data_IF_981383332570
#
_entry.id   IF_981383332570
#
_cell.length_a   1.000
_cell.length_b   1.000
_cell.length_c   1.000
_cell.angle_alpha   90.00
_cell.angle_beta   90.00
_cell.angle_gamma   90.00
#
_symmetry.space_group_name_H-M   'P 1'
#
loop_
_entity.id
_entity.type
_entity.pdbx_description
1 polymer ?
#
# COMPACT_ATOMS: atom_id res chain seq x y z
N UNK A 1 9.86 -22.22 42.65
CA UNK A 1 9.80 -23.20 42.48
C UNK A 1 8.85 -23.15 41.06
N UNK A 2 9.78 -23.59 39.87
CA UNK A 2 9.10 -23.85 38.60
C UNK A 2 9.07 -24.89 37.82
N UNK A 3 7.75 -25.67 37.61
CA UNK A 3 7.95 -26.72 36.92
C UNK A 3 7.71 -26.59 35.57
N UNK A 4 8.47 -27.80 34.81
CA UNK A 4 8.75 -27.52 33.17
C UNK A 4 8.06 -27.17 32.12
N UNK A 5 8.30 -26.23 30.74
CA UNK A 5 8.16 -26.99 29.80
C UNK A 5 9.18 -26.01 28.88
N UNK A 6 9.64 -26.75 27.81
CA UNK A 6 11.12 -26.62 27.26
C UNK A 6 10.93 -25.54 25.94
N UNK A 7 11.85 -24.71 26.11
CA UNK A 7 12.04 -24.02 25.14
C UNK A 7 11.59 -22.57 24.52
N UNK A 8 12.12 -21.36 24.12
CA UNK A 8 11.94 -20.10 23.53
C UNK A 8 11.08 -18.93 24.03
N UNK A 9 11.43 -18.01 24.70
CA UNK A 9 11.26 -16.79 24.50
C UNK A 9 10.21 -16.60 25.69
N UNK A 10 10.98 -16.16 27.03
CA UNK A 10 10.17 -15.67 27.82
C UNK A 10 9.76 -13.89 27.64
N UNK A 11 9.11 -13.64 28.55
CA UNK A 11 8.11 -12.63 28.00
C UNK A 11 9.02 -11.23 28.61
N UNK A 12 8.86 -10.22 27.96
CA UNK A 12 9.29 -8.57 28.00
C UNK A 12 8.37 -8.29 29.67
N UNK A 13 9.37 -8.47 30.54
CA UNK A 13 9.30 -7.22 32.05
C UNK A 13 10.65 -6.95 31.78
N UNK A 14 9.84 -5.15 31.58
CA UNK A 14 11.15 -4.06 31.98
C UNK A 14 11.41 -3.77 33.50
N UNK A 15 13.08 -3.45 33.62
CA UNK A 15 12.87 -2.56 34.62
C UNK A 15 13.32 -1.15 34.46
N UNK A 16 13.28 -0.10 35.10
CA UNK A 16 14.01 1.02 35.25
C UNK A 16 15.19 0.62 36.24
N UNK A 17 16.55 2.02 35.93
CA UNK A 17 17.04 2.38 36.77
C UNK A 17 18.71 2.03 36.31
N UNK A 18 19.37 3.03 36.30
CA UNK A 18 20.35 3.34 35.50
C UNK A 18 21.94 2.22 36.04
N UNK A 19 22.83 2.29 35.30
CA UNK A 19 24.32 1.61 35.40
C UNK A 19 24.98 1.28 34.14
N UNK A 20 26.48 2.49 34.34
CA UNK A 20 27.23 1.91 33.07
C UNK A 20 27.99 0.72 33.36
N UNK A 21 27.96 0.15 31.91
CA UNK A 21 29.42 -0.97 31.66
C UNK A 21 29.55 -0.54 29.87
N UNK A 22 30.66 -0.35 29.68
CA UNK A 22 31.43 -1.06 28.65
C UNK A 22 30.64 -2.01 27.20
N UNK A 23 30.46 -1.65 26.11
CA UNK A 23 30.27 -2.50 24.93
C UNK A 23 30.97 -2.93 24.62
N UNK A 24 31.21 -4.26 24.38
CA UNK A 24 32.31 -4.75 23.57
C UNK A 24 32.01 -4.41 22.04
N UNK A 25 32.76 -4.39 21.42
CA UNK A 25 32.46 -4.27 20.16
C UNK A 25 32.11 -5.53 18.68
N UNK A 26 31.23 -4.95 18.37
CA UNK A 26 30.79 -5.85 17.00
C UNK A 26 32.08 -6.76 16.29
N UNK A 27 32.08 -8.38 16.48
CA UNK A 27 32.75 -8.98 15.55
C UNK A 27 31.98 -8.97 14.00
N UNK A 28 32.77 -8.47 13.02
CA UNK A 28 33.05 -8.89 11.72
C UNK A 28 33.17 -9.90 11.18
N UNK A 29 32.24 -10.21 10.81
CA UNK A 29 32.36 -11.37 9.84
C UNK A 29 32.06 -11.55 8.59
N UNK A 30 32.99 -10.86 7.98
CA UNK A 30 32.86 -11.16 6.29
C UNK A 30 32.34 -12.69 5.42
N UNK A 31 31.42 -12.70 4.84
CA UNK A 31 31.44 -13.96 4.52
C UNK A 31 31.37 -13.59 2.57
N UNK A 32 31.94 -14.03 2.30
CA UNK A 32 32.29 -14.37 0.74
C UNK A 32 31.26 -15.40 0.32
N UNK A 33 30.45 -14.75 -0.67
CA UNK A 33 29.95 -16.04 -1.46
C UNK A 33 29.82 -16.00 -2.43
N UNK A 34 30.52 -17.35 -3.06
CA UNK A 34 30.57 -17.60 -5.37
C UNK A 34 29.50 -17.58 -5.28
N UNK A 35 29.04 -16.96 -6.77
CA UNK A 35 27.98 -17.04 -7.43
C UNK A 35 28.40 -18.05 -8.61
N UNK A 36 26.53 -18.87 -8.23
CA UNK A 36 26.89 -19.80 -9.51
C UNK A 36 25.39 -19.53 -10.07
N UNK A 37 25.66 -19.17 -11.66
CA UNK A 37 24.79 -18.80 -12.30
C UNK A 37 23.99 -19.83 -12.97
N UNK A 38 22.77 -20.44 -12.29
CA UNK A 38 21.77 -21.55 -13.05
C UNK A 38 21.08 -21.29 -14.25
N UNK A 39 21.58 -21.80 -15.22
CA UNK A 39 20.62 -21.06 -16.32
C UNK A 39 19.52 -22.46 -16.22
N UNK A 40 18.01 -21.11 -16.23
CA UNK A 40 16.46 -22.23 -16.18
C UNK A 40 16.12 -22.49 -17.67
N UNK A 41 16.21 -23.51 -18.40
CA UNK A 41 15.20 -24.04 -19.37
C UNK A 41 14.21 -24.34 -19.00
N UNK A 42 12.79 -23.42 -19.60
CA UNK A 42 11.44 -23.47 -19.41
C UNK A 42 11.31 -24.95 -20.19
N UNK A 43 10.33 -25.79 -20.05
CA UNK A 43 10.10 -26.47 -20.70
C UNK A 43 8.53 -26.21 -20.47
N UNK A 44 7.92 -26.06 -21.92
CA UNK A 44 5.97 -25.60 -22.38
C UNK A 44 5.85 -27.02 -22.76
N UNK A 45 5.20 -27.60 -22.12
CA UNK A 45 3.66 -28.45 -22.40
C UNK A 45 2.72 -27.92 -22.94
N UNK A 46 2.71 -27.72 -23.97
CA UNK A 46 1.28 -27.51 -24.72
C UNK A 46 0.46 -28.56 -24.44
N UNK A 47 -1.14 -27.83 -24.08
CA UNK A 47 -2.11 -28.44 -24.19
C UNK A 47 -3.21 -27.19 -25.39
N UNK A 48 -3.15 -28.32 -26.40
CA UNK A 48 -4.26 -27.68 -27.15
C UNK A 48 -5.58 -28.41 -27.19
N UNK A 49 -6.77 -27.52 -27.31
CA UNK A 49 -8.38 -27.65 -26.97
C UNK A 49 -8.32 -27.01 -28.61
N UNK A 50 -8.86 -28.09 -29.48
CA UNK A 50 -9.70 -27.64 -30.91
C UNK A 50 -11.02 -27.44 -30.96
N UNK A 51 -11.95 -26.43 -31.37
CA UNK A 51 -12.77 -26.57 -31.90
C UNK A 51 -13.20 -26.36 -33.19
N UNK A 52 -13.35 -27.06 -34.20
CA UNK A 52 -13.09 -26.56 -35.77
C UNK A 52 -14.51 -26.23 -36.21
N UNK A 53 -14.53 -25.11 -36.62
CA UNK A 53 -15.70 -24.29 -37.35
C UNK A 53 -15.35 -23.84 -39.02
N UNK A 54 -15.98 -24.53 -39.92
CA UNK A 54 -14.90 -24.22 -40.83
C UNK A 54 -15.59 -22.97 -42.06
N UNK A 55 -14.49 -22.51 -43.21
CA UNK A 55 -14.88 -21.58 -43.98
C UNK A 55 -15.02 -20.45 -44.05
N UNK A 56 -13.82 -19.37 -44.43
CA UNK A 56 -13.55 -18.48 -45.71
C UNK A 56 -12.08 -17.93 -45.41
N UNK A 57 -11.99 -17.66 -46.55
CA UNK A 57 -10.28 -16.90 -46.52
C UNK A 57 -10.40 -15.73 -45.89
N UNK A 58 -9.88 -15.02 -44.90
CA UNK A 58 -9.57 -14.08 -44.18
C UNK A 58 -8.28 -13.93 -43.68
N UNK A 59 -6.78 -13.61 -44.34
CA UNK A 59 -6.05 -13.29 -44.23
C UNK A 59 -5.59 -12.37 -41.96
N UNK A 60 -6.01 -13.39 -41.71
CA UNK A 60 -5.59 -12.83 -40.48
C UNK A 60 -4.37 -12.94 -39.56
N UNK A 61 -3.77 -12.21 -39.68
CA UNK A 61 -2.18 -12.05 -39.19
C UNK A 61 -2.75 -12.07 -37.54
N UNK A 62 -3.05 -13.16 -37.05
CA UNK A 62 -3.37 -13.70 -35.33
C UNK A 62 -1.39 -13.23 -35.08
N UNK A 63 -1.64 -12.06 -34.65
CA UNK A 63 -0.69 -11.55 -33.66
C UNK A 63 -0.68 -12.66 -32.33
N UNK A 64 -0.11 -13.44 -31.84
CA UNK A 64 -0.62 -13.74 -30.47
C UNK A 64 0.05 -12.94 -29.78
N UNK A 65 -0.92 -12.12 -29.41
CA UNK A 65 -0.85 -11.46 -27.75
C UNK A 65 -0.47 -12.63 -27.08
N UNK A 66 0.80 -13.29 -27.06
CA UNK A 66 1.02 -13.68 -25.83
C UNK A 66 0.67 -12.05 -24.34
N UNK A 67 -0.29 -12.02 -23.52
CA UNK A 67 -0.56 -11.45 -22.64
C UNK A 67 0.36 -11.81 -21.47
N UNK A 68 1.61 -12.02 -21.03
CA UNK A 68 2.31 -12.01 -19.97
C UNK A 68 1.74 -11.15 -18.82
N UNK A 69 1.07 -11.99 -18.02
CA UNK A 69 0.15 -11.31 -16.79
C UNK A 69 1.83 -11.51 -16.30
N UNK A 70 2.92 -10.71 -16.09
CA UNK A 70 3.63 -11.42 -14.81
C UNK A 70 3.05 -10.24 -13.51
N UNK A 71 2.16 -10.96 -12.85
CA UNK A 71 2.00 -10.90 -11.84
C UNK A 71 3.47 -11.08 -10.49
N UNK A 72 4.45 -10.04 -10.95
CA UNK A 72 5.59 -9.81 -10.06
C UNK A 72 4.29 -9.38 -8.80
N UNK A 73 4.47 -9.83 -7.85
CA UNK A 73 4.28 -9.50 -6.35
C UNK A 73 5.27 -8.87 -5.64
N UNK A 74 5.82 -7.60 -6.08
CA UNK A 74 7.18 -7.19 -5.41
C UNK A 74 6.59 -5.44 -5.19
N UNK A 75 7.25 -5.07 -4.04
CA UNK A 75 6.79 -3.79 -3.70
C UNK A 75 7.54 -2.75 -4.88
N UNK A 76 7.00 -1.61 -5.27
CA UNK A 76 7.57 -0.88 -5.88
C UNK A 76 7.05 0.52 -5.78
N UNK A 77 8.29 1.72 -5.82
CA UNK A 77 8.11 2.95 -5.60
C UNK A 77 6.55 3.23 -6.62
N UNK A 78 5.56 4.30 -6.30
CA UNK A 78 4.97 5.16 -7.04
C UNK A 78 5.29 6.32 -7.01
N UNK A 79 4.67 7.34 -7.58
CA UNK A 79 4.98 8.85 -7.30
C UNK A 79 4.51 9.34 -6.07
N UNK A 80 5.49 10.43 -5.48
CA UNK A 80 5.30 10.69 -3.90
C UNK A 80 3.52 11.42 -3.93
N UNK A 81 3.34 11.47 -2.72
CA UNK A 81 2.48 12.36 -2.62
C UNK A 81 2.80 14.12 -2.50
N UNK A 82 1.74 15.04 -2.81
CA UNK A 82 2.28 16.48 -2.60
C UNK A 82 2.17 16.73 -0.87
N UNK A 83 1.43 16.32 -0.02
CA UNK A 83 1.25 16.22 1.11
C UNK A 83 1.33 15.38 1.83
N UNK A 84 2.68 15.07 2.58
CA UNK A 84 3.26 13.81 3.81
C UNK A 84 1.72 14.18 5.01
N UNK A 85 1.00 13.02 4.98
CA UNK A 85 0.25 12.55 5.88
C UNK A 85 -0.09 11.27 6.69
N UNK A 86 -0.56 11.00 8.04
CA UNK A 86 -0.86 9.73 8.44
C UNK A 86 -2.78 10.13 8.84
N UNK A 87 -3.04 9.15 9.33
CA UNK A 87 -4.42 8.91 9.50
C UNK A 87 -5.88 9.19 8.95
N UNK A 88 -5.63 9.70 7.59
CA UNK A 88 -5.78 9.84 6.25
C UNK A 88 -7.08 8.60 5.68
N UNK A 89 -8.20 8.72 5.05
CA UNK A 89 -8.23 8.12 4.44
C UNK A 89 -8.11 7.76 2.76
N UNK A 90 -8.26 6.73 2.46
CA UNK A 90 -8.56 6.84 0.68
C UNK A 90 -9.08 5.63 -0.25
N UNK A 91 -10.17 6.44 -0.06
CA UNK A 91 -11.70 5.55 -1.06
C UNK A 91 -11.10 5.33 -2.33
N UNK A 92 -11.34 3.92 -3.08
CA UNK A 92 -11.31 4.25 -4.80
C UNK A 92 -12.20 4.74 -4.89
N UNK A 93 -12.17 5.70 -6.09
CA UNK A 93 -13.38 5.55 -7.03
C UNK A 93 -14.11 5.39 -8.00
N UNK A 94 -15.21 5.34 -8.84
CA UNK A 94 -16.21 4.33 -9.50
C UNK A 94 -14.91 4.66 -10.91
N UNK A 95 -14.34 5.54 -11.01
CA UNK A 95 -13.31 6.05 -12.34
C UNK A 95 -11.59 5.36 -12.43
N UNK A 96 -12.13 4.39 -11.15
CA UNK A 96 -10.55 4.12 -10.59
C UNK A 96 -9.30 4.36 -10.08
N UNK A 97 -9.50 6.15 -9.59
CA UNK A 97 -8.47 6.70 -9.07
C UNK A 97 -8.57 6.37 -7.94
N UNK A 98 -7.41 6.34 -6.73
CA UNK A 98 -8.00 6.66 -5.35
C UNK A 98 -7.78 8.29 -5.21
N UNK A 99 -8.95 8.56 -4.06
CA UNK A 99 -9.11 9.66 -3.36
C UNK A 99 -8.34 9.86 -1.95
N UNK A 100 -6.92 9.97 -2.00
CA UNK A 100 -6.68 10.36 -0.53
C UNK A 100 -7.62 11.84 0.24
N UNK A 101 -7.75 11.60 1.42
CA UNK A 101 -8.34 12.80 2.23
C UNK A 101 -7.96 12.88 3.50
N UNK A 102 -7.77 14.40 4.10
CA UNK A 102 -7.51 14.99 5.34
C UNK A 102 -6.28 14.15 5.97
N UNK A 103 -6.04 13.46 6.88
CA UNK A 103 -4.91 13.33 7.75
C UNK A 103 -3.91 14.22 8.70
N UNK A 104 -3.17 13.89 9.02
CA UNK A 104 -2.35 15.08 9.64
C UNK A 104 -0.94 14.93 9.14
N UNK A 105 0.09 15.74 8.79
CA UNK A 105 1.55 15.76 8.62
C UNK A 105 2.53 15.67 10.02
N UNK A 106 1.87 16.03 10.79
CA UNK A 106 2.53 15.92 12.25
C UNK A 106 1.79 15.78 13.19
N UNK A 107 2.42 15.70 14.45
CA UNK A 107 0.98 15.74 15.80
C UNK A 107 0.52 16.88 16.27
N UNK A 108 0.48 18.00 15.27
CA UNK A 108 0.16 19.19 15.46
C UNK A 108 -1.10 19.90 14.84
N UNK A 109 -1.08 19.14 13.58
CA UNK A 109 -2.34 19.89 12.91
C UNK A 109 -2.54 19.09 11.18
N UNK A 110 -4.13 18.99 11.65
CA UNK A 110 -5.05 18.22 10.73
C UNK A 110 -4.65 19.08 9.05
N UNK A 111 -4.72 18.30 8.00
CA UNK A 111 -4.91 18.61 6.62
C UNK A 111 -6.58 18.52 5.95
N UNK A 112 -6.67 19.80 5.52
CA UNK A 112 -8.07 19.77 4.79
C UNK A 112 -7.51 19.47 3.47
N UNK A 113 -6.24 18.83 3.26
CA UNK A 113 -6.19 19.02 1.36
C UNK A 113 -6.73 17.59 0.76
N UNK A 114 -7.11 17.45 -0.46
CA UNK A 114 -7.34 16.12 -1.13
C UNK A 114 -6.57 15.81 -1.86
N UNK A 115 -6.11 14.64 -2.72
CA UNK A 115 -5.67 14.15 -3.52
C UNK A 115 -5.86 13.20 -4.20
N UNK A 116 -5.90 13.24 -5.46
CA UNK A 116 -6.09 11.86 -6.59
C UNK A 116 -4.53 11.25 -7.34
N UNK A 117 -5.01 9.84 -6.41
CA UNK A 117 -4.01 8.90 -7.61
C UNK A 117 -4.18 8.64 -8.83
N UNK A 118 -3.44 8.61 -9.43
CA UNK A 118 -4.16 8.33 -11.04
C UNK A 118 -2.79 6.96 -11.01
N UNK A 119 -3.62 5.50 -11.01
CA UNK A 119 -2.52 4.27 -11.89
C UNK A 119 -2.05 4.35 -13.05
N UNK A 120 -2.80 4.55 -13.59
CA UNK A 120 -2.35 4.92 -15.68
C UNK A 120 -1.00 5.76 -15.74
N UNK A 121 -1.31 6.69 -15.18
CA UNK A 121 0.34 8.03 -14.81
C UNK A 121 0.82 7.64 -13.62
N UNK A 122 0.75 6.85 -13.02
CA UNK A 122 1.42 7.05 -11.41
C UNK A 122 1.48 7.99 -11.17
N UNK A 123 1.06 9.33 -10.91
CA UNK A 123 0.55 10.48 -10.57
C UNK A 123 -0.44 10.83 -9.76
N UNK A 124 -0.07 11.96 -8.70
CA UNK A 124 -1.25 12.90 -8.37
C UNK A 124 -1.29 13.83 -8.27
N UNK A 125 -2.49 14.01 -7.97
CA UNK A 125 -2.69 15.95 -8.07
C UNK A 125 -3.71 16.43 -6.99
N UNK A 126 -3.61 17.07 -6.28
CA UNK A 126 -4.49 18.25 -6.21
C UNK A 126 -5.89 18.17 -6.51
N UNK A 127 -6.97 17.75 -5.26
CA UNK A 127 -8.81 18.08 -5.77
C UNK A 127 -8.86 19.26 -4.15
N UNK A 128 -10.19 19.23 -4.76
CA UNK A 128 -11.05 20.62 -3.90
C UNK A 128 -10.36 19.86 -2.41
N UNK A 129 -10.14 20.72 -1.54
CA UNK A 129 -10.26 20.91 -0.42
C UNK A 129 -11.54 20.84 0.59
N UNK A 130 -11.49 19.75 1.90
CA UNK A 130 -12.79 19.91 2.50
C UNK A 130 -12.66 21.67 3.45
N UNK A 131 -14.10 21.52 3.37
CA UNK A 131 -14.17 23.02 4.61
C UNK A 131 -13.05 22.70 6.07
N UNK A 132 -13.48 22.05 6.43
CA UNK A 132 -12.78 21.80 7.53
C UNK A 132 -11.63 20.29 7.91
N UNK A 133 -10.57 20.95 8.48
CA UNK A 133 -9.27 19.74 8.45
C UNK A 133 -9.73 19.17 9.27
N UNK A 134 -9.51 17.34 8.77
CA UNK A 134 -10.01 16.19 9.74
C UNK A 134 -9.02 15.16 9.32
N UNK A 135 -8.17 14.85 10.52
CA UNK A 135 -7.57 13.47 10.77
C UNK A 135 -8.62 12.62 11.16
N UNK A 136 -8.36 11.00 11.46
CA UNK A 136 -9.07 9.98 12.36
C UNK A 136 -10.74 9.92 11.80
N UNK A 137 -10.80 10.59 10.73
CA UNK A 137 -12.07 10.55 10.02
C UNK A 137 -12.39 9.17 9.23
N UNK A 138 -13.61 8.97 9.21
CA UNK A 138 -14.65 8.22 7.79
C UNK A 138 -14.65 8.43 6.52
N UNK A 139 -14.01 7.95 5.53
CA UNK A 139 -14.90 8.15 4.06
C UNK A 139 -15.52 6.85 3.69
N UNK A 140 -16.49 6.64 3.19
CA UNK A 140 -17.58 5.86 2.61
C UNK A 140 -17.42 6.30 1.18
N UNK A 141 -17.19 5.71 -0.12
CA UNK A 141 -17.77 5.40 -1.32
C UNK A 141 -19.64 5.01 -1.54
N UNK A 142 -20.27 6.44 -1.79
CA UNK A 142 -21.78 5.89 -2.47
C UNK A 142 -22.15 5.50 -3.52
N UNK A 143 -22.87 4.78 -3.74
CA UNK A 143 -23.87 3.83 -4.94
C UNK A 143 -23.67 4.76 -6.22
N UNK A 144 -23.93 6.60 -6.02
CA UNK A 144 -23.66 7.14 -6.50
C UNK A 144 -22.45 8.14 -7.38
N UNK A 145 -21.29 7.53 -6.24
CA UNK A 145 -20.24 7.54 -6.62
C UNK A 145 -19.50 8.67 -5.98
N UNK A 146 -20.57 9.90 -5.27
CA UNK A 146 -20.00 10.80 -4.41
C UNK A 146 -19.48 9.62 -3.02
N UNK A 147 -18.14 10.65 -1.79
CA UNK A 147 -18.06 10.40 -1.01
C UNK A 147 -18.27 10.66 0.30
N UNK A 148 -18.89 10.40 1.23
CA UNK A 148 -19.33 11.01 1.92
C UNK A 148 -18.30 10.86 3.30
N UNK A 149 -17.82 12.14 4.05
CA UNK A 149 -16.81 11.63 4.73
C UNK A 149 -17.31 12.34 6.15
N UNK A 150 -17.34 11.65 7.18
CA UNK A 150 -17.81 12.02 8.93
C UNK A 150 -16.95 11.86 9.48
N UNK A 151 -16.94 13.28 10.62
CA UNK A 151 -16.63 12.88 11.71
C UNK A 151 -14.94 13.24 11.91
N UNK A 152 -14.14 12.23 12.33
CA UNK A 152 -12.93 13.26 12.89
C UNK A 152 -12.03 14.09 13.76
N UNK A 153 -11.61 14.87 13.83
CA UNK A 153 -10.90 15.55 14.74
C UNK A 153 -9.64 16.91 13.99
N UNK A 154 -9.64 17.93 14.33
CA UNK A 154 -8.95 18.61 13.99
C UNK A 154 -7.37 18.54 14.98
N UNK A 155 -7.45 18.01 15.98
CA UNK A 155 -6.45 18.15 17.02
C UNK A 155 -6.78 17.34 17.90
N UNK A 156 -5.45 16.97 19.36
CA UNK A 156 -6.10 15.80 20.16
C UNK A 156 -7.43 16.33 20.98
N UNK A 157 -7.93 17.40 20.98
CA UNK A 157 -9.19 18.02 22.08
C UNK A 157 -10.03 18.49 20.87
N UNK A 158 -10.03 18.83 19.37
CA UNK A 158 -11.15 19.04 18.81
C UNK A 158 -12.02 17.98 18.08
N UNK A 159 -12.84 17.07 18.69
CA UNK A 159 -13.77 16.34 17.25
C UNK A 159 -14.77 17.29 17.04
N UNK A 160 -14.91 16.66 15.26
CA UNK A 160 -16.12 16.90 14.91
C UNK A 160 -17.40 16.19 14.82
N UNK A 161 -18.43 16.63 14.69
CA UNK A 161 -19.60 16.42 14.67
C UNK A 161 -19.91 16.62 13.19
N UNK A 162 -19.50 17.10 12.36
CA UNK A 162 -20.10 17.64 11.04
C UNK A 162 -19.52 16.48 10.15
N UNK A 163 -20.28 16.36 8.73
CA UNK A 163 -20.12 15.49 7.51
C UNK A 163 -19.74 16.30 6.72
N UNK A 164 -18.87 15.99 5.70
CA UNK A 164 -18.88 17.02 4.22
C UNK A 164 -19.17 15.48 3.00
N UNK A 165 -19.07 16.29 1.72
CA UNK A 165 -19.53 15.32 0.89
C UNK A 165 -18.81 15.95 -0.73
N UNK A 166 -17.80 15.18 -1.12
CA UNK A 166 -17.17 15.00 -2.17
C UNK A 166 -18.12 14.49 -3.68
#
# INVERSE_FOLDING_TARGET
MCVNSTRCGQPICYPLTIANKQICPPKTSTTTTLRTTTTIRTISTTKSVTRTIATAQKTTTTTKISATTSTSSDWFSTGNMINARDYHTAPVLSNGKVLVIGGTPNDYSSLNSAELYDLSTSTWTITSNMINAREVHTASVLSNGKVLITGGRIDNLNYLNSAELY
#
